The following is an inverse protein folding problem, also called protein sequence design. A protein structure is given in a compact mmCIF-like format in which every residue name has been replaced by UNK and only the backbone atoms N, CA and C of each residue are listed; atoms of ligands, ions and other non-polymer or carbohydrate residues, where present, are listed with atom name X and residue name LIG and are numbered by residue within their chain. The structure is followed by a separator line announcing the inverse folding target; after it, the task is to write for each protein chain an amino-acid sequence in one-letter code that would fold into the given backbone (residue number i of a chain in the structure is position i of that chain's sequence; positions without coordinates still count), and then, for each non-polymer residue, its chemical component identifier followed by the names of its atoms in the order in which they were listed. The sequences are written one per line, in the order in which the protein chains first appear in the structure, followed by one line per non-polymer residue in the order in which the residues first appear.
data_IF_420594411752
#
_entry.id   IF_420594411752
#
_cell.length_a   1.000
_cell.length_b   1.000
_cell.length_c   1.000
_cell.angle_alpha   90.00
_cell.angle_beta   90.00
_cell.angle_gamma   90.00
#
_symmetry.space_group_name_H-M   'P 1'
#
loop_
_entity.id
_entity.type
_entity.pdbx_description
1 polymer ?
#
# COMPACT_ATOMS: atom_id res chain seq x y z
N UNK A 1 4.75 9.98 -16.86
CA UNK A 1 4.55 9.98 -15.13
C UNK A 1 3.34 9.59 -14.70
N UNK A 2 3.41 8.31 -14.18
CA UNK A 2 2.15 7.76 -13.49
C UNK A 2 1.67 7.79 -12.27
N UNK A 3 0.56 8.06 -11.67
CA UNK A 3 0.63 8.49 -10.31
C UNK A 3 -0.85 7.43 -9.81
N UNK A 4 -0.95 7.32 -8.74
CA UNK A 4 -1.86 6.17 -7.94
C UNK A 4 -3.23 6.82 -8.15
N UNK A 5 -4.31 6.45 -8.10
CA UNK A 5 -5.52 7.51 -7.56
C UNK A 5 -5.61 6.72 -6.29
N UNK A 6 -6.57 7.67 -5.48
CA UNK A 6 -6.92 7.11 -4.03
C UNK A 6 -8.07 6.70 -4.38
N UNK A 7 -8.00 5.08 -3.49
CA UNK A 7 -9.52 4.27 -3.58
C UNK A 7 -10.94 5.19 -2.96
N UNK A 8 -11.63 5.24 -3.72
CA UNK A 8 -13.00 5.59 -2.85
C UNK A 8 -13.97 4.76 -1.95
N UNK A 9 -13.93 3.35 -2.64
CA UNK A 9 -14.66 2.51 -2.25
C UNK A 9 -14.35 1.96 -0.50
N UNK A 10 -15.19 1.88 -0.09
CA UNK A 10 -15.13 1.17 1.06
C UNK A 10 -13.98 -0.13 1.09
N UNK A 11 -13.16 -0.37 2.17
CA UNK A 11 -12.35 -1.55 2.02
C UNK A 11 -12.85 -3.00 3.17
N UNK A 12 -13.17 -3.94 2.74
CA UNK A 12 -13.14 -5.57 3.09
C UNK A 12 -12.19 -6.77 3.09
N UNK A 13 -12.83 -7.43 4.13
CA UNK A 13 -11.59 -8.17 4.76
C UNK A 13 -11.50 -9.21 3.78
N UNK A 14 -10.24 -9.67 3.33
CA UNK A 14 -10.57 -11.13 2.29
C UNK A 14 -9.87 -10.27 0.48
N UNK A 15 -10.33 -8.88 0.71
CA UNK A 15 -9.78 -7.92 -0.63
C UNK A 15 -8.88 -8.28 -0.47
N UNK A 16 -8.23 -8.68 -2.05
CA UNK A 16 -6.42 -8.95 -2.43
C UNK A 16 -6.36 -7.69 -2.43
N UNK A 17 -5.18 -7.54 -1.60
CA UNK A 17 -3.94 -6.10 -2.27
C UNK A 17 -2.37 -6.98 -2.45
N UNK A 18 -1.80 -5.60 -2.90
CA UNK A 18 -0.60 -5.88 -3.35
C UNK A 18 0.34 -4.33 -2.42
N UNK A 19 1.59 -4.96 -2.22
CA UNK A 19 2.71 -4.38 -1.94
C UNK A 19 3.90 -4.02 -2.42
N UNK A 20 4.00 -2.65 -2.56
CA UNK A 20 5.59 -2.45 -3.81
C UNK A 20 6.37 -1.67 -2.94
N UNK A 21 7.13 -1.96 -2.99
CA UNK A 21 8.42 -1.06 -2.34
C UNK A 21 10.07 -1.76 -2.68
N UNK A 22 11.00 -1.13 -1.85
CA UNK A 22 12.33 -1.38 -2.21
C UNK A 22 12.86 -1.96 -0.80
N UNK A 23 12.48 -3.43 -0.18
CA UNK A 23 13.10 -4.08 0.84
C UNK A 23 14.32 -3.61 0.56
N UNK A 24 14.83 -3.48 1.81
CA UNK A 24 16.46 -3.54 2.10
C UNK A 24 17.33 -2.61 1.70
N UNK A 25 16.52 -1.68 0.56
CA UNK A 25 17.59 -0.87 -0.55
C UNK A 25 18.23 -1.61 -1.68
N UNK A 26 19.07 -0.93 -1.80
CA UNK A 26 20.10 -1.41 -2.66
C UNK A 26 20.60 -2.39 -2.85
N UNK A 27 21.02 -2.79 -0.76
CA UNK A 27 21.98 -3.83 -0.49
C UNK A 27 21.23 -5.22 -1.03
N UNK A 28 20.02 -5.50 -1.40
CA UNK A 28 19.89 -6.48 -1.79
C UNK A 28 19.58 -6.53 -2.99
N UNK A 29 18.80 -5.17 -3.74
CA UNK A 29 18.77 -5.14 -5.16
C UNK A 29 17.88 -4.12 -5.67
N UNK A 30 18.39 -3.05 -6.75
CA UNK A 30 17.47 -2.41 -7.31
C UNK A 30 16.26 -2.13 -7.67
N UNK A 31 15.73 -3.53 -8.12
CA UNK A 31 14.48 -3.84 -8.58
C UNK A 31 13.45 -3.95 -7.35
N UNK A 32 12.22 -2.89 -7.60
CA UNK A 32 10.94 -2.87 -7.18
C UNK A 32 10.52 -4.50 -6.96
N UNK A 33 10.21 -4.60 -5.78
CA UNK A 33 9.53 -5.44 -5.20
C UNK A 33 8.34 -5.60 -4.54
N UNK A 34 7.01 -6.67 -5.25
CA UNK A 34 5.91 -6.30 -5.59
C UNK A 34 5.38 -7.79 -4.64
N UNK A 35 4.88 -7.92 -3.12
CA UNK A 35 4.17 -8.61 -2.32
C UNK A 35 2.39 -8.67 -2.72
N UNK A 36 1.83 -10.28 -2.53
CA UNK A 36 0.36 -9.98 -2.76
C UNK A 36 0.07 -10.66 -1.51
N UNK A 37 -1.53 -10.06 -1.16
CA UNK A 37 -2.58 -10.81 -0.04
C UNK A 37 -3.12 -10.28 0.07
N UNK A 38 -4.09 -10.40 1.52
CA UNK A 38 -5.59 -9.65 1.05
C UNK A 38 -5.24 -8.53 3.29
N UNK A 39 -6.43 -8.06 2.60
CA UNK A 39 -6.90 -7.54 4.12
C UNK A 39 -7.53 -8.80 5.16
N UNK A 40 -6.52 -8.51 5.98
CA UNK A 40 -6.79 -9.73 7.08
C UNK A 40 -8.08 -9.31 8.46
N UNK A 41 -7.66 -7.80 8.23
CA UNK A 41 -8.75 -7.12 9.11
C UNK A 41 -9.14 -5.59 8.86
N UNK A 42 -10.02 -4.93 9.25
CA UNK A 42 -10.44 -3.17 9.19
C UNK A 42 -9.35 -2.17 10.08
N UNK A 43 -9.35 -3.25 11.17
CA UNK A 43 -8.37 -2.40 12.74
C UNK A 43 -6.89 -2.95 12.18
N UNK A 44 -6.29 -1.82 12.85
CA UNK A 44 -4.64 -2.04 12.90
C UNK A 44 -4.35 -2.68 14.13
N UNK A 45 -3.19 -2.03 14.88
CA UNK A 45 -2.98 -2.36 15.71
C UNK A 45 -3.05 -1.98 16.63
N UNK A 46 -3.86 -2.36 18.15
CA UNK A 46 -4.20 -2.20 19.16
C UNK A 46 -5.78 -1.87 18.84
N UNK A 47 -6.99 -1.85 17.82
CA UNK A 47 -7.77 -2.24 17.57
C UNK A 47 -7.89 -0.36 16.48
N UNK A 48 -6.84 0.35 16.12
CA UNK A 48 -6.53 1.52 15.18
C UNK A 48 -7.30 1.41 14.00
N UNK A 49 -8.54 2.31 14.64
CA UNK A 49 -9.59 1.98 13.33
C UNK A 49 -9.11 2.75 11.67
N UNK A 50 -8.02 3.37 11.89
CA UNK A 50 -7.27 4.41 10.85
C UNK A 50 -5.73 3.63 10.13
N UNK A 51 -6.03 1.87 10.56
CA UNK A 51 -4.99 1.39 9.84
C UNK A 51 -6.22 0.06 9.48
N UNK A 52 -5.63 -0.62 8.86
CA UNK A 52 -5.94 -2.21 8.19
C UNK A 52 -4.65 -3.29 8.01
N UNK A 53 -5.06 -4.51 8.89
CA UNK A 53 -3.80 -5.16 9.02
C UNK A 53 -3.84 -6.23 7.74
N UNK A 54 -2.93 -6.77 7.20
CA UNK A 54 -2.60 -7.21 5.47
C UNK A 54 -2.09 -8.58 5.87
N UNK A 55 -1.98 -9.84 5.47
CA UNK A 55 -1.13 -11.06 5.42
C UNK A 55 0.17 -10.80 4.12
N UNK A 56 0.31 -9.73 3.63
CA UNK A 56 0.92 -9.58 2.75
C UNK A 56 2.46 -9.02 3.56
N UNK A 57 3.65 -9.48 3.13
CA UNK A 57 4.64 -9.26 3.53
C UNK A 57 5.61 -7.56 3.32
N UNK A 58 5.69 -7.02 4.73
CA UNK A 58 6.22 -5.86 4.66
C UNK A 58 7.58 -6.20 5.12
N UNK A 59 8.71 -5.92 4.40
CA UNK A 59 9.94 -5.43 4.86
C UNK A 59 10.38 -4.39 5.00
N UNK A 60 12.08 -3.71 6.14
CA UNK A 60 12.78 -2.79 5.96
C UNK A 60 12.86 -2.37 4.44
N UNK A 61 12.09 -1.02 4.44
CA UNK A 61 12.36 -0.63 2.87
C UNK A 61 11.13 -0.53 2.09
N UNK A 62 10.26 -1.12 2.32
CA UNK A 62 8.36 -1.10 2.20
C UNK A 62 7.63 -0.42 3.10
N UNK A 63 8.04 0.10 4.29
CA UNK A 63 7.35 1.37 4.74
C UNK A 63 7.18 2.43 4.27
N UNK A 64 6.33 3.21 4.08
CA UNK A 64 5.83 4.35 3.17
C UNK A 64 5.66 3.90 1.80
N UNK A 65 5.69 2.63 1.18
CA UNK A 65 5.32 2.39 -0.16
C UNK A 65 3.70 1.90 -0.21
N UNK A 66 2.96 1.83 -1.38
CA UNK A 66 1.43 1.81 -2.17
C UNK A 66 1.13 0.27 -1.34
N UNK A 67 0.24 0.60 -0.89
CA UNK A 67 -0.80 -0.76 -0.94
C UNK A 67 -1.68 -0.90 -1.76
N UNK A 68 -2.18 -1.34 -3.02
CA UNK A 68 -2.93 -1.06 -4.28
C UNK A 68 -4.08 -2.39 -4.28
N UNK A 69 -4.97 -2.12 -4.93
CA UNK A 69 -5.98 -2.89 -4.79
C UNK A 69 -5.70 -3.52 -6.38
N UNK A 70 -6.34 -4.28 -7.20
CA UNK A 70 -6.45 -5.34 -8.32
C UNK A 70 -7.06 -3.72 -9.41
N UNK A 71 -7.60 -2.99 -9.59
CA UNK A 71 -7.76 -1.94 -10.10
C UNK A 71 -6.45 -0.98 -9.98
N UNK A 72 -5.50 -0.83 -9.67
CA UNK A 72 -4.25 -0.47 -9.01
C UNK A 72 -4.19 0.72 -8.55
N UNK A 73 -5.54 1.07 -7.42
CA UNK A 73 -5.69 2.07 -6.47
C UNK A 73 -5.53 2.24 -5.38
N UNK A 74 -4.98 3.05 -4.64
CA UNK A 74 -4.20 3.26 -3.26
C UNK A 74 -5.27 3.19 -2.45
N UNK A 75 -5.54 1.88 -1.31
CA UNK A 75 -6.16 1.53 0.04
C UNK A 75 -5.59 1.93 0.71
N UNK A 76 -3.97 1.98 0.86
CA UNK A 76 -3.54 1.92 2.50
C UNK A 76 -2.07 2.63 1.53
N UNK A 77 -1.37 2.60 2.98
CA UNK A 77 0.24 2.98 2.95
C UNK A 77 1.12 1.82 3.69
N UNK A 78 1.78 1.62 3.13
CA UNK A 78 2.81 0.29 3.97
C UNK A 78 3.09 1.02 5.29
N UNK A 79 3.04 0.28 6.49
CA UNK A 79 3.53 1.46 8.03
C UNK A 79 4.62 0.31 8.05
N UNK A 80 4.71 -0.62 9.49
CA UNK A 80 5.73 -1.42 9.67
C UNK A 80 4.67 -2.92 10.14
N UNK A 81 5.08 -3.96 10.03
CA UNK A 81 4.72 -5.05 10.74
C UNK A 81 5.33 -5.36 12.10
N UNK A 82 4.87 -6.08 13.13
CA UNK A 82 4.76 -6.99 14.32
C UNK A 82 6.51 -7.30 14.19
N UNK A 83 7.16 -7.61 14.71
CA UNK A 83 9.04 -7.87 14.64
C UNK A 83 8.19 -9.30 14.34
N UNK A 84 9.56 -10.14 13.66
CA UNK A 84 9.26 -11.46 12.90
C UNK A 84 8.98 -12.80 14.11
N UNK A 85 10.18 -12.30 14.76
CA UNK A 85 10.04 -13.40 16.38
C UNK A 85 8.72 -13.38 16.73
N UNK A 86 7.63 -12.45 16.48
CA UNK A 86 6.78 -12.78 17.58
C UNK A 86 5.56 -12.78 16.65
N UNK A 87 5.24 -12.72 14.98
CA UNK A 87 4.14 -12.90 14.14
C UNK A 87 4.47 -12.81 13.11
N UNK A 88 4.35 -13.78 12.27
CA UNK A 88 4.25 -14.02 10.93
C UNK A 88 3.13 -12.87 10.25
N UNK A 89 3.22 -12.67 9.13
CA UNK A 89 2.08 -12.37 8.66
C UNK A 89 0.82 -11.41 9.21
N UNK A 90 1.14 -10.75 9.81
CA UNK A 90 0.81 -9.32 10.59
C UNK A 90 1.30 -8.30 10.15
N UNK A 91 0.88 -7.32 9.18
CA UNK A 91 1.50 -6.22 8.71
C UNK A 91 0.15 -5.12 8.92
N UNK A 92 0.70 -3.85 8.70
CA UNK A 92 -0.32 -2.92 8.92
C UNK A 92 0.02 -1.99 7.52
N UNK A 93 -0.90 -1.38 7.38
CA UNK A 93 -1.14 0.22 6.68
C UNK A 93 -2.18 1.33 7.19
N UNK A 94 -2.13 2.19 6.90
CA UNK A 94 -2.87 3.28 7.12
C UNK A 94 -3.66 3.81 6.12
N UNK A 95 -5.15 3.90 6.25
CA UNK A 95 -5.83 3.60 5.43
C UNK A 95 -6.13 5.18 4.47
N UNK A 96 -6.26 4.90 3.29
CA UNK A 96 -6.13 5.50 2.04
C UNK A 96 -7.14 7.19 2.57
N UNK A 97 -8.48 6.37 3.49
CA UNK A 97 -9.51 7.56 4.12
C UNK A 97 -8.35 8.85 5.06
N UNK A 98 -7.43 7.49 5.82
CA UNK A 98 -6.98 8.73 6.22
C UNK A 98 -5.34 9.48 5.62
N UNK A 99 -5.15 8.95 4.47
CA UNK A 99 -4.10 9.71 3.59
C UNK A 99 -5.07 10.53 2.86
N UNK A 100 -6.16 10.84 2.78
CA UNK A 100 -7.21 11.51 2.20
C UNK A 100 -7.25 12.80 2.99
N UNK A 101 -7.20 12.75 4.24
CA UNK A 101 -7.75 13.59 5.67
C UNK A 101 -6.54 14.76 5.38
N UNK A 102 -5.26 13.40 5.46
CA UNK A 102 -4.15 14.38 5.36
C UNK A 102 -3.70 15.39 4.54
N UNK A 103 -3.56 14.92 3.31
CA UNK A 103 -3.92 15.41 1.99
C UNK A 103 -4.43 16.60 1.81
N UNK A 104 -5.92 16.82 2.16
CA UNK A 104 -6.80 18.02 2.43
C UNK A 104 -6.80 18.82 3.50
N UNK A 105 -6.11 18.37 4.48
CA UNK A 105 -5.20 19.33 5.76
C UNK A 105 -4.26 19.93 5.03
N UNK A 106 -3.27 19.51 4.13
CA UNK A 106 -2.26 20.00 3.78
C UNK A 106 -2.64 20.94 2.34
N UNK A 107 -3.63 21.09 2.14
CA UNK A 107 -3.96 21.36 1.30
C UNK A 107 -3.29 21.33 -0.63
N UNK A 108 -2.70 19.86 -0.47
CA UNK A 108 -2.17 18.93 -1.65
C UNK A 108 -3.26 18.03 -2.65
N UNK A 109 -3.31 18.62 -3.74
CA UNK A 109 -4.13 17.69 -4.63
C UNK A 109 -3.84 16.38 -5.07
N UNK A 110 -5.31 15.41 -4.78
CA UNK A 110 -4.99 14.04 -5.47
C UNK A 110 -6.28 13.90 -6.16
N UNK A 111 -6.07 12.41 -6.96
CA UNK A 111 -7.44 11.95 -7.87
C UNK A 111 -7.86 10.38 -6.81
N UNK A 112 -9.09 10.67 -6.76
CA UNK A 112 -9.71 9.56 -6.66
C UNK A 112 -10.35 8.58 -8.06
N UNK A 113 -10.02 7.67 -7.20
CA UNK A 113 -10.87 6.48 -8.55
C UNK A 113 -11.93 6.78 -9.72
N UNK A 114 -11.50 6.41 -10.34
CA UNK A 114 -12.71 6.42 -11.52
C UNK A 114 -14.29 5.94 -11.23
N UNK A 115 -15.24 6.25 -11.78
CA UNK A 115 -16.29 5.49 -11.86
C UNK A 115 -16.53 3.87 -12.43
N UNK A 116 -15.43 4.00 -13.38
CA UNK A 116 -15.19 2.97 -14.32
C UNK A 116 -14.54 2.10 -13.82
N UNK A 117 -14.36 0.68 -13.08
CA UNK A 117 -13.91 0.38 -12.73
C UNK A 117 -13.88 -1.61 -13.33
N UNK A 118 -12.01 -1.94 -13.91
CA UNK A 118 -11.46 -2.98 -14.67
C UNK A 118 -10.12 -3.11 -14.16
N UNK A 119 -10.40 -4.66 -13.78
CA UNK A 119 -9.29 -5.37 -13.10
C UNK A 119 -8.17 -5.34 -13.82
N UNK A 120 -7.26 -4.59 -13.98
CA UNK A 120 -5.33 -4.54 -14.61
C UNK A 120 -4.95 -5.93 -14.63
N UNK A 121 -4.26 -5.72 -15.48
CA UNK A 121 -3.15 -7.49 -16.25
C UNK A 121 -2.37 -7.29 -14.81
N UNK A 122 -1.63 -8.09 -15.05
CA UNK A 122 0.01 -8.77 -13.97
C UNK A 122 0.58 -7.11 -14.53
N UNK A 123 0.64 -7.28 -15.80
CA UNK A 123 1.71 -6.38 -16.68
C UNK A 123 1.25 -5.24 -16.18
N UNK A 124 0.14 -4.54 -16.51
CA UNK A 124 -0.11 -3.44 -16.42
C UNK A 124 -0.40 -2.69 -14.60
N UNK A 125 -0.70 -3.90 -14.15
CA UNK A 125 -0.22 -3.05 -12.60
C UNK A 125 1.29 -3.00 -12.14
N UNK A 126 1.85 -4.00 -12.63
CA UNK A 126 3.42 -4.28 -12.31
C UNK A 126 4.05 -2.90 -13.03
N UNK A 127 3.20 -2.78 -14.06
CA UNK A 127 3.94 -1.60 -14.91
C UNK A 127 3.82 -0.22 -14.41
N UNK A 128 2.14 0.05 -13.59
CA UNK A 128 1.72 1.17 -12.96
C UNK A 128 2.53 1.28 -11.21
N UNK A 129 2.71 0.27 -10.87
CA UNK A 129 3.61 0.06 -9.08
C UNK A 129 5.06 0.85 -9.71
N UNK A 130 5.90 -0.12 -10.70
CA UNK A 130 7.08 0.69 -11.11
C UNK A 130 7.37 2.00 -11.25
N UNK A 131 6.48 2.54 -11.82
CA UNK A 131 6.15 4.05 -12.60
C UNK A 131 5.95 4.80 -11.62
N UNK A 132 5.17 4.51 -10.41
CA UNK A 132 4.57 5.18 -9.22
C UNK A 132 5.32 4.90 -7.95
N UNK A 133 6.62 4.41 -7.58
CA UNK A 133 6.88 3.95 -6.06
C UNK A 133 8.56 4.34 -6.16
N UNK A 134 8.68 5.38 -5.76
CA UNK A 134 10.36 5.77 -5.54
C UNK A 134 10.98 5.34 -4.38
N UNK A 135 12.39 5.13 -4.39
CA UNK A 135 13.22 4.60 -3.19
C UNK A 135 13.69 6.19 -3.11
N UNK A 136 13.70 6.34 -1.57
CA UNK A 136 13.94 7.95 -1.20
C UNK A 136 14.93 7.37 0.11
N UNK A 137 15.95 8.01 0.08
CA UNK A 137 17.19 8.51 1.35
C UNK A 137 17.50 9.06 1.82
N UNK A 138 17.48 9.60 3.03
CA UNK A 138 18.17 10.76 3.75
C UNK A 138 19.76 10.79 4.52
N UNK A 139 20.35 11.95 3.64
CA UNK A 139 21.47 11.69 3.86
C UNK A 139 21.63 12.38 5.72
#
# INVERSE_FOLDING_TARGET
MSFLYLSADPLEKIQTIYVAGYPFGKGLSDDLKITQGIISSLKGFGDNSNEIQIDAAINPGNSGGPIVNDDGELVAVAVSGLAKDQSEGINFGIKASSVKNFLDVNKIKYSTSSLVKFSMSNKKLSDILEESTVYTFCN
#
